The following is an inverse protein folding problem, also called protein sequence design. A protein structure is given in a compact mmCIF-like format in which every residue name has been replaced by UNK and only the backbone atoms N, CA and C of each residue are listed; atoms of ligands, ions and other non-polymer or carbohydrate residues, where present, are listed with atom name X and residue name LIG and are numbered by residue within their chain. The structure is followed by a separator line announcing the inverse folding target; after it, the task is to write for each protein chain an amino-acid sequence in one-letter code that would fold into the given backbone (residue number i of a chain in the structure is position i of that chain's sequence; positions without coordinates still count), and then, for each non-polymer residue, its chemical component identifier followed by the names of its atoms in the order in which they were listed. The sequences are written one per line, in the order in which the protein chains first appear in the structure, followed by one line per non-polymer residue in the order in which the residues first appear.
data_IF_093182982713
#
_entry.id   IF_093182982713
#
_cell.length_a   1.000
_cell.length_b   1.000
_cell.length_c   1.000
_cell.angle_alpha   90.00
_cell.angle_beta   90.00
_cell.angle_gamma   90.00
#
_symmetry.space_group_name_H-M   'P 1'
#
loop_
_entity.id
_entity.type
_entity.pdbx_description
1 polymer ?
#
# COMPACT_ATOMS: atom_id res chain seq x y z
N UNK A 1 -57.96 -47.40 -76.74
CA UNK A 1 -56.61 -47.30 -76.02
C UNK A 1 -55.47 -46.14 -76.63
N UNK A 2 -55.97 -45.49 -75.23
CA UNK A 2 -55.07 -44.14 -76.14
C UNK A 2 -53.21 -44.26 -74.58
N UNK A 3 -52.27 -44.91 -75.17
CA UNK A 3 -50.69 -45.17 -74.70
C UNK A 3 -50.53 -44.26 -73.75
N UNK A 4 -50.73 -44.47 -72.76
CA UNK A 4 -49.44 -43.52 -72.03
C UNK A 4 -47.99 -43.58 -71.88
N UNK A 5 -46.81 -43.04 -71.74
CA UNK A 5 -46.02 -42.95 -70.87
C UNK A 5 -45.50 -41.69 -71.17
N UNK A 6 -45.80 -41.26 -69.77
CA UNK A 6 -44.72 -40.46 -68.95
C UNK A 6 -43.81 -39.09 -69.24
N UNK A 7 -44.41 -38.08 -69.05
CA UNK A 7 -43.46 -36.79 -68.54
C UNK A 7 -43.14 -36.59 -67.71
N UNK A 8 -43.03 -37.61 -66.76
CA UNK A 8 -42.46 -37.68 -65.36
C UNK A 8 -40.35 -37.93 -65.39
N UNK A 9 -39.81 -37.65 -66.30
CA UNK A 9 -38.23 -38.35 -66.44
C UNK A 9 -37.44 -36.76 -66.61
N UNK A 10 -38.16 -36.14 -67.27
CA UNK A 10 -37.32 -34.75 -67.55
C UNK A 10 -36.81 -33.79 -66.50
N UNK A 11 -38.00 -33.88 -65.63
CA UNK A 11 -37.71 -32.53 -64.76
C UNK A 11 -36.85 -33.11 -63.14
N UNK A 12 -36.46 -34.00 -63.00
CA UNK A 12 -35.85 -35.10 -62.41
C UNK A 12 -34.05 -34.61 -62.12
N UNK A 13 -33.81 -34.63 -63.68
CA UNK A 13 -32.15 -33.93 -64.07
C UNK A 13 -31.80 -32.41 -63.57
N UNK A 14 -32.87 -31.68 -63.69
CA UNK A 14 -32.77 -29.93 -63.22
C UNK A 14 -32.69 -29.73 -61.82
N UNK A 15 -33.25 -30.30 -60.92
CA UNK A 15 -33.69 -30.64 -59.34
C UNK A 15 -32.64 -30.99 -58.88
N UNK A 16 -31.79 -32.53 -59.80
CA UNK A 16 -30.97 -32.92 -58.81
C UNK A 16 -29.41 -32.42 -58.85
N UNK A 17 -29.15 -31.35 -60.03
CA UNK A 17 -28.00 -30.01 -60.06
C UNK A 17 -28.23 -29.15 -59.39
N UNK A 18 -29.28 -28.94 -59.32
CA UNK A 18 -29.47 -27.46 -58.21
C UNK A 18 -29.16 -27.74 -56.41
N UNK A 19 -29.92 -29.06 -56.01
CA UNK A 19 -29.84 -29.52 -55.01
C UNK A 19 -28.77 -29.93 -54.19
N UNK A 20 -27.49 -30.23 -55.55
CA UNK A 20 -26.06 -31.04 -55.31
C UNK A 20 -25.59 -29.47 -54.69
N UNK A 21 -25.54 -28.19 -55.59
CA UNK A 21 -24.84 -26.87 -55.74
C UNK A 21 -24.87 -26.28 -53.94
N UNK A 22 -26.57 -26.50 -53.45
CA UNK A 22 -26.27 -26.46 -52.14
C UNK A 22 -26.52 -26.96 -50.80
N UNK A 23 -25.53 -28.09 -51.12
CA UNK A 23 -25.40 -28.81 -49.72
C UNK A 23 -23.32 -28.36 -50.02
N UNK A 24 -22.45 -27.73 -51.01
CA UNK A 24 -21.06 -27.10 -50.79
C UNK A 24 -21.23 -25.88 -50.50
N UNK A 25 -22.20 -25.37 -49.65
CA UNK A 25 -22.02 -23.99 -49.55
C UNK A 25 -21.66 -24.85 -47.70
N UNK A 26 -20.48 -25.04 -48.11
CA UNK A 26 -19.71 -24.80 -46.98
C UNK A 26 -19.93 -24.05 -45.42
N UNK A 27 -19.76 -25.12 -44.83
CA UNK A 27 -18.89 -25.08 -43.23
C UNK A 27 -17.77 -24.38 -43.83
N UNK A 28 -18.20 -22.90 -44.05
CA UNK A 28 -16.67 -21.76 -43.91
C UNK A 28 -16.01 -22.22 -42.49
N UNK A 29 -15.55 -23.07 -41.87
CA UNK A 29 -14.57 -23.30 -41.22
C UNK A 29 -14.15 -21.69 -40.82
N UNK A 30 -14.72 -21.26 -39.64
CA UNK A 30 -14.46 -20.34 -39.05
C UNK A 30 -12.83 -20.17 -38.86
N UNK A 31 -12.12 -19.27 -39.02
CA UNK A 31 -10.54 -18.85 -38.89
C UNK A 31 -10.57 -17.71 -37.99
N UNK A 32 -10.27 -18.62 -36.37
CA UNK A 32 -10.47 -17.52 -35.34
C UNK A 32 -10.08 -18.42 -34.08
N UNK A 33 -11.07 -17.59 -33.17
CA UNK A 33 -10.74 -18.60 -31.48
C UNK A 33 -12.17 -18.72 -31.37
N UNK A 34 -12.64 -19.68 -31.04
CA UNK A 34 -14.30 -20.01 -30.51
C UNK A 34 -13.97 -20.54 -28.84
N UNK A 35 -14.16 -20.04 -27.99
CA UNK A 35 -13.95 -20.03 -26.22
C UNK A 35 -15.67 -20.62 -25.81
N UNK A 36 -15.42 -21.13 -24.71
CA UNK A 36 -15.99 -21.44 -23.10
C UNK A 36 -15.65 -20.97 -22.63
N UNK A 37 -16.14 -21.02 -21.15
CA UNK A 37 -15.40 -20.40 -19.71
C UNK A 37 -15.34 -21.97 -19.45
N UNK A 38 -14.05 -22.14 -18.77
CA UNK A 38 -13.74 -22.94 -17.72
C UNK A 38 -14.21 -22.24 -16.07
N UNK A 39 -15.29 -23.22 -15.84
CA UNK A 39 -16.05 -22.94 -14.91
C UNK A 39 -15.39 -22.59 -13.13
N UNK A 40 -13.63 -22.31 -13.21
CA UNK A 40 -13.00 -22.52 -11.58
C UNK A 40 -11.80 -21.14 -11.69
N UNK A 41 -12.20 -20.89 -13.07
CA UNK A 41 -11.32 -19.87 -13.09
C UNK A 41 -11.26 -18.41 -13.47
N UNK A 42 -12.74 -17.70 -13.12
CA UNK A 42 -13.34 -17.03 -13.62
C UNK A 42 -13.47 -15.50 -12.00
N UNK A 43 -12.22 -14.66 -12.42
CA UNK A 43 -11.93 -13.84 -11.69
C UNK A 43 -12.26 -12.40 -11.97
N UNK A 44 -13.23 -11.70 -12.30
CA UNK A 44 -13.18 -10.77 -13.78
C UNK A 44 -13.09 -9.53 -12.71
N UNK A 45 -13.00 -9.79 -11.24
CA UNK A 45 -13.23 -8.04 -10.61
C UNK A 45 -11.89 -8.69 -9.64
N UNK A 46 -10.75 -8.18 -10.17
CA UNK A 46 -9.67 -8.43 -8.98
C UNK A 46 -9.32 -7.20 -8.23
N UNK A 47 -9.43 -7.36 -7.11
CA UNK A 47 -8.97 -6.07 -6.03
C UNK A 47 -7.16 -6.09 -5.87
N UNK A 48 -6.82 -4.85 -6.76
CA UNK A 48 -5.37 -4.72 -6.05
C UNK A 48 -5.88 -3.64 -5.27
N UNK A 49 -4.82 -3.84 -3.86
CA UNK A 49 -4.84 -3.29 -2.98
C UNK A 49 -3.12 -2.97 -2.53
N UNK A 50 -3.14 -1.79 -2.94
CA UNK A 50 -1.19 -1.55 -2.57
C UNK A 50 -1.16 -0.71 -1.29
N UNK A 51 -0.19 -1.21 -0.46
CA UNK A 51 0.31 -0.17 0.13
C UNK A 51 1.72 0.89 -0.02
N UNK A 52 1.15 2.03 -0.16
CA UNK A 52 2.29 3.35 -0.27
C UNK A 52 3.13 3.51 0.25
N UNK A 53 3.49 3.09 1.40
CA UNK A 53 4.42 3.22 2.68
C UNK A 53 5.34 3.13 2.80
N UNK A 54 6.23 2.72 1.57
CA UNK A 54 7.75 2.07 1.76
C UNK A 54 8.55 3.35 2.15
N UNK A 55 8.82 4.59 1.48
CA UNK A 55 9.58 5.18 1.48
C UNK A 55 9.28 6.94 2.22
N UNK A 56 10.39 7.51 3.42
CA UNK A 56 9.61 8.93 3.78
C UNK A 56 10.85 9.70 2.48
N UNK A 57 10.10 10.69 2.18
CA UNK A 57 11.06 11.64 0.98
C UNK A 57 9.86 11.76 0.14
N UNK A 58 10.60 12.47 -1.15
CA UNK A 58 9.98 12.20 -2.76
C UNK A 58 10.48 11.15 -3.52
N UNK A 59 9.06 10.28 -3.88
CA UNK A 59 9.35 9.11 -4.11
C UNK A 59 9.87 9.29 -5.73
N UNK A 60 11.12 9.08 -6.69
CA UNK A 60 11.00 8.83 -7.98
C UNK A 60 9.75 8.62 -9.05
N UNK A 61 9.74 9.54 -9.91
CA UNK A 61 8.46 8.60 -10.95
C UNK A 61 9.05 8.10 -12.14
N UNK A 62 7.88 6.84 -12.19
CA UNK A 62 8.84 5.43 -12.65
C UNK A 62 8.88 4.37 -11.35
N UNK A 63 9.14 4.75 -10.07
CA UNK A 63 9.10 3.59 -9.32
C UNK A 63 7.72 2.69 -9.03
N UNK A 64 7.84 1.72 -9.00
CA UNK A 64 7.20 0.91 -8.81
C UNK A 64 6.44 0.64 -7.60
N UNK A 65 5.14 1.13 -7.37
CA UNK A 65 4.70 0.78 -5.88
C UNK A 65 3.90 -0.03 -5.39
N UNK A 66 3.36 -1.09 -6.80
CA UNK A 66 2.95 -1.96 -6.16
C UNK A 66 2.65 -2.72 -7.11
N UNK A 67 2.49 -4.57 -7.06
CA UNK A 67 1.49 -5.22 -8.31
C UNK A 67 1.10 -6.18 -7.51
N UNK A 68 0.07 -6.77 -8.81
CA UNK A 68 -1.19 -7.79 -8.84
C UNK A 68 -1.11 -9.03 -9.90
N UNK A 69 -2.14 -9.64 -9.73
CA UNK A 69 -1.88 -11.10 -10.70
C UNK A 69 -3.72 -11.09 -10.88
N UNK A 70 -4.32 -11.43 -12.41
CA UNK A 70 -5.47 -11.81 -12.70
C UNK A 70 -5.51 -12.54 -13.71
N UNK A 71 -6.44 -13.58 -13.86
CA UNK A 71 -6.19 -14.56 -14.55
C UNK A 71 -7.52 -15.19 -14.57
N UNK A 72 -8.09 -15.54 -16.49
CA UNK A 72 -9.21 -16.02 -16.67
C UNK A 72 -8.92 -17.49 -17.38
N UNK A 73 -9.28 -18.10 -17.35
CA UNK A 73 -9.42 -19.60 -17.69
C UNK A 73 -10.43 -19.80 -18.88
N UNK A 74 -10.24 -20.87 -20.22
CA UNK A 74 -11.10 -20.88 -21.25
C UNK A 74 -10.68 -21.96 -21.68
N UNK A 75 -11.26 -22.63 -22.51
CA UNK A 75 -11.22 -24.00 -22.89
C UNK A 75 -11.74 -23.20 -24.50
N UNK A 76 -10.50 -23.38 -25.33
CA UNK A 76 -10.80 -22.33 -26.76
C UNK A 76 -10.82 -23.37 -27.78
N UNK A 77 -11.04 -23.51 -28.97
CA UNK A 77 -10.86 -23.74 -30.12
C UNK A 77 -9.93 -22.74 -30.92
N UNK A 78 -8.93 -23.15 -31.69
CA UNK A 78 -8.15 -22.27 -32.40
C UNK A 78 -7.81 -22.85 -33.89
N UNK A 79 -7.97 -22.03 -35.18
CA UNK A 79 -8.33 -22.55 -35.66
C UNK A 79 -7.38 -21.08 -37.39
N UNK A 80 -7.46 -21.69 -38.41
CA UNK A 80 -6.77 -20.47 -39.19
C UNK A 80 -5.67 -19.76 -38.78
N UNK A 81 -5.08 -19.00 -39.61
CA UNK A 81 -3.14 -18.37 -39.82
C UNK A 81 -2.99 -18.37 -37.98
N UNK A 82 -1.67 -18.04 -37.68
CA UNK A 82 -1.74 -17.30 -35.97
C UNK A 82 -1.87 -16.07 -36.39
N UNK A 83 -1.78 -15.07 -37.30
CA UNK A 83 -2.37 -13.79 -37.10
C UNK A 83 -3.80 -13.93 -36.44
N UNK A 84 -4.62 -14.64 -37.51
CA UNK A 84 -6.28 -14.99 -36.73
C UNK A 84 -6.65 -15.35 -35.32
N UNK A 85 -5.78 -16.14 -35.07
CA UNK A 85 -5.70 -16.80 -33.71
C UNK A 85 -4.82 -16.36 -32.66
N UNK A 86 -4.29 -15.52 -33.04
CA UNK A 86 -3.56 -14.41 -31.94
C UNK A 86 -4.90 -13.60 -31.07
N UNK A 87 -4.34 -13.85 -29.76
CA UNK A 87 -5.56 -13.13 -28.74
C UNK A 87 -4.93 -11.99 -28.25
N UNK A 88 -5.78 -10.88 -28.03
CA UNK A 88 -5.52 -9.31 -28.23
C UNK A 88 -6.89 -8.97 -27.04
N UNK A 89 -5.91 -8.10 -26.06
CA UNK A 89 -7.10 -7.64 -24.89
C UNK A 89 -7.26 -5.64 -25.57
N UNK A 90 -8.35 -5.52 -25.94
CA UNK A 90 -8.89 -4.17 -26.12
C UNK A 90 -9.19 -3.58 -24.84
N UNK A 91 -8.13 -2.66 -24.48
CA UNK A 91 -8.70 -1.77 -23.37
C UNK A 91 -9.59 -0.62 -23.48
N UNK A 92 -10.65 -0.12 -22.92
CA UNK A 92 -11.78 0.14 -22.46
C UNK A 92 -11.96 1.13 -20.99
N UNK A 93 -10.76 1.16 -20.56
CA UNK A 93 -10.46 1.77 -19.69
C UNK A 93 -11.48 3.49 -19.46
N UNK A 94 -12.32 4.05 -18.45
CA UNK A 94 -13.12 5.05 -18.73
C UNK A 94 -11.85 6.32 -18.68
N UNK A 95 -12.25 7.71 -19.46
CA UNK A 95 -10.96 8.48 -19.17
C UNK A 95 -11.41 9.51 -17.75
N UNK A 96 -12.23 9.39 -17.09
CA UNK A 96 -12.37 9.28 -15.98
C UNK A 96 -11.91 8.67 -14.88
N UNK A 97 -11.27 7.74 -14.94
CA UNK A 97 -10.59 6.55 -14.06
C UNK A 97 -9.35 6.66 -14.59
N UNK A 98 -8.80 6.97 -15.75
CA UNK A 98 -7.46 7.66 -16.08
C UNK A 98 -7.10 8.88 -15.68
N UNK A 99 -7.99 9.80 -15.60
CA UNK A 99 -7.92 11.15 -15.02
C UNK A 99 -7.61 11.31 -13.50
N UNK A 100 -8.52 10.21 -12.68
CA UNK A 100 -8.63 9.68 -11.26
C UNK A 100 -7.24 9.46 -10.86
N UNK A 101 -6.80 8.29 -11.67
CA UNK A 101 -5.46 7.93 -11.75
C UNK A 101 -4.06 8.46 -11.56
N UNK A 102 -4.19 9.77 -12.31
CA UNK A 102 -2.75 10.23 -12.68
C UNK A 102 -3.19 11.51 -12.00
N UNK A 103 -4.50 12.01 -11.63
CA UNK A 103 -4.62 13.14 -10.75
C UNK A 103 -3.99 12.89 -9.14
N UNK A 104 -4.53 11.01 -8.98
CA UNK A 104 -3.97 11.08 -7.43
C UNK A 104 -2.17 10.29 -7.92
N UNK A 105 -1.10 10.82 -8.55
CA UNK A 105 0.02 10.49 -8.74
C UNK A 105 0.40 9.15 -8.99
N UNK A 106 -0.25 8.66 -9.63
CA UNK A 106 -0.16 7.24 -10.20
C UNK A 106 -0.07 7.00 -11.57
N UNK A 107 0.34 6.27 -12.13
CA UNK A 107 0.50 5.39 -13.93
C UNK A 107 0.10 3.61 -13.70
N UNK A 108 -0.46 3.65 -14.36
CA UNK A 108 -0.97 1.88 -14.14
C UNK A 108 -0.76 1.12 -15.75
N UNK A 109 -0.04 0.01 -15.61
CA UNK A 109 0.11 -0.82 -16.50
C UNK A 109 -0.39 -1.80 -16.09
N UNK A 110 -0.45 -2.84 -17.72
CA UNK A 110 -1.06 -4.13 -18.24
C UNK A 110 0.06 -4.78 -18.40
N UNK A 111 0.49 -5.86 -17.97
CA UNK A 111 1.35 -6.46 -18.72
C UNK A 111 0.89 -8.02 -18.90
N UNK A 112 1.22 -8.73 -20.09
CA UNK A 112 0.52 -10.34 -20.38
C UNK A 112 2.11 -11.06 -20.69
N UNK A 113 1.76 -12.09 -21.12
CA UNK A 113 3.18 -13.13 -21.07
C UNK A 113 3.50 -12.47 -22.70
N UNK A 114 2.96 -11.54 -23.32
CA UNK A 114 3.76 -11.28 -24.54
C UNK A 114 4.14 -9.82 -24.33
N UNK A 115 3.51 -8.46 -23.78
CA UNK A 115 3.48 -7.53 -23.90
C UNK A 115 3.09 -6.45 -22.58
N UNK A 116 3.29 -5.69 -22.66
CA UNK A 116 3.23 -4.31 -21.29
C UNK A 116 2.30 -2.89 -21.88
N UNK A 117 1.18 -2.82 -22.27
CA UNK A 117 0.89 -1.65 -22.07
C UNK A 117 0.25 -0.71 -20.79
N UNK A 118 -0.13 0.80 -20.95
CA UNK A 118 0.02 1.61 -20.03
C UNK A 118 -1.52 1.70 -20.22
N UNK A 119 -2.36 1.73 -18.84
CA UNK A 119 -3.81 1.61 -18.94
C UNK A 119 -4.32 3.01 -19.02
N UNK A 120 -3.24 3.73 -18.08
CA UNK A 120 -4.04 5.19 -17.80
C UNK A 120 -3.39 6.41 -18.59
N UNK A 121 -2.46 5.88 -20.14
CA UNK A 121 -2.13 6.80 -21.01
C UNK A 121 -3.45 7.02 -22.13
N UNK A 122 -3.40 8.00 -22.31
CA UNK A 122 -4.40 8.68 -23.20
C UNK A 122 -4.98 7.58 -24.17
N UNK A 123 -4.19 7.26 -25.00
CA UNK A 123 -4.60 6.02 -25.89
C UNK A 123 -3.50 4.98 -25.72
N UNK A 124 -4.66 3.75 -24.93
CA UNK A 124 -3.82 2.69 -24.48
C UNK A 124 -4.05 1.56 -25.95
N UNK A 125 -2.54 1.42 -26.69
CA UNK A 125 -2.68 0.15 -27.28
C UNK A 125 -3.42 -1.09 -27.11
N UNK A 126 -3.38 -2.04 -28.25
CA UNK A 126 -4.34 -3.28 -27.85
C UNK A 126 -2.82 -3.92 -27.62
N UNK A 127 -3.36 -4.80 -26.12
CA UNK A 127 -2.39 -5.57 -25.69
C UNK A 127 -2.49 -6.86 -26.19
N UNK A 128 -1.20 -7.44 -27.07
CA UNK A 128 -0.99 -8.87 -27.47
C UNK A 128 -1.02 -9.46 -26.11
N UNK A 129 -2.01 -10.48 -26.03
CA UNK A 129 -2.15 -11.61 -24.91
C UNK A 129 -1.15 -12.86 -25.26
N UNK A 130 -1.51 -13.77 -26.33
CA UNK A 130 -1.06 -14.87 -26.51
C UNK A 130 -1.77 -15.49 -28.08
N UNK A 131 -0.63 -16.47 -28.55
CA UNK A 131 -1.55 -17.66 -29.46
C UNK A 131 -0.90 -18.61 -29.43
N UNK A 132 -1.92 -19.74 -29.83
CA UNK A 132 -1.30 -20.90 -29.57
C UNK A 132 -2.03 -21.59 -31.51
N UNK A 133 -0.98 -23.07 -31.31
CA UNK A 133 -1.37 -23.83 -33.01
C UNK A 133 -2.71 -24.16 -32.52
N UNK A 134 -2.75 -24.23 -34.10
CA UNK A 134 -4.71 -25.10 -34.61
C UNK A 134 -4.99 -25.69 -33.91
N UNK A 135 -5.83 -25.78 -32.95
CA UNK A 135 -6.35 -27.39 -32.04
C UNK A 135 -7.50 -26.59 -31.08
N UNK A 136 -7.78 -27.88 -30.39
CA UNK A 136 -8.45 -27.44 -28.64
C UNK A 136 -7.68 -27.33 -27.88
N UNK A 137 -7.51 -26.37 -27.03
CA UNK A 137 -6.56 -26.06 -25.48
C UNK A 137 -7.23 -25.43 -24.35
N UNK A 138 -7.38 -25.62 -23.47
CA UNK A 138 -7.43 -25.17 -22.10
C UNK A 138 -6.16 -24.26 -21.92
N UNK A 139 -6.80 -23.06 -22.19
CA UNK A 139 -6.28 -21.54 -22.04
C UNK A 139 -6.22 -20.76 -20.63
N UNK A 140 -5.33 -20.49 -20.12
CA UNK A 140 -5.59 -19.19 -19.32
C UNK A 140 -5.05 -17.80 -20.14
N UNK A 141 -5.62 -16.65 -19.60
CA UNK A 141 -4.93 -15.46 -20.12
C UNK A 141 -4.96 -14.44 -18.89
N UNK A 142 -3.28 -14.70 -18.35
CA UNK A 142 -3.16 -13.89 -17.15
C UNK A 142 -2.46 -12.47 -17.36
N UNK A 143 -2.85 -11.82 -16.54
CA UNK A 143 -2.71 -10.10 -16.76
C UNK A 143 -1.77 -9.90 -15.52
N UNK A 144 -1.02 -8.73 -15.71
CA UNK A 144 0.18 -8.70 -14.05
C UNK A 144 -0.48 -7.05 -14.47
N UNK A 145 -0.68 -6.64 -13.42
CA UNK A 145 -1.04 -5.10 -13.17
C UNK A 145 0.29 -4.75 -12.09
N UNK A 146 0.88 -3.67 -12.70
CA UNK A 146 1.77 -2.76 -11.86
C UNK A 146 1.82 -1.25 -11.87
N UNK A 147 1.66 -1.04 -10.70
CA UNK A 147 1.40 0.69 -10.35
C UNK A 147 2.79 1.35 -9.96
N UNK A 148 2.95 2.46 -11.01
CA UNK A 148 3.99 2.99 -10.80
C UNK A 148 3.49 4.63 -10.42
N UNK A 149 4.74 5.24 -9.76
CA UNK A 149 4.82 6.69 -9.54
C UNK A 149 4.37 7.47 -10.82
N UNK A 150 3.45 8.23 -10.72
CA UNK A 150 3.82 8.99 -12.25
C UNK A 150 4.50 10.46 -11.25
N UNK A 151 3.39 11.84 -12.37
CA UNK A 151 3.74 13.11 -11.74
C UNK A 151 3.08 13.79 -11.01
N UNK A 152 2.57 14.82 -10.03
CA UNK A 152 2.38 15.22 -9.50
C UNK A 152 2.08 14.88 -7.99
N UNK A 153 1.31 15.57 -6.89
CA UNK A 153 1.10 14.95 -5.28
C UNK A 153 0.52 13.26 -5.28
N UNK A 154 1.17 12.17 -5.08
CA UNK A 154 0.92 11.10 -4.49
C UNK A 154 -0.33 11.18 -3.38
N UNK A 155 -1.45 10.48 -3.96
CA UNK A 155 -2.68 10.20 -2.77
C UNK A 155 -3.08 9.20 -3.19
N UNK A 156 -3.80 9.02 -1.80
CA UNK A 156 -5.04 7.89 -1.55
C UNK A 156 -5.79 7.87 -2.96
N UNK A 157 -6.51 6.75 -3.16
CA UNK A 157 -7.66 6.17 -4.40
C UNK A 157 -8.30 4.86 -3.93
N UNK A 158 -9.78 4.99 -4.99
CA UNK A 158 -10.24 3.82 -4.93
C UNK A 158 -10.79 4.20 -6.14
N UNK A 159 -10.65 3.51 -6.77
CA UNK A 159 -11.44 3.22 -8.61
C UNK A 159 -13.14 3.09 -8.71
N UNK A 160 -13.07 2.31 -6.69
CA UNK A 160 -14.31 1.58 -7.14
C UNK A 160 -13.91 0.14 -8.66
N UNK A 161 -15.25 -0.17 -8.96
CA UNK A 161 -15.25 -1.50 -10.00
C UNK A 161 -14.99 -0.28 -11.29
N UNK A 162 -14.49 -0.61 -12.21
CA UNK A 162 -14.65 -0.52 -13.57
C UNK A 162 -14.48 -1.16 -14.47
N UNK A 163 -14.71 -1.05 -16.12
CA UNK A 163 -14.32 -2.04 -17.13
C UNK A 163 -13.33 -1.39 -17.79
N UNK A 164 -12.49 -2.72 -18.00
CA UNK A 164 -11.17 -2.30 -17.83
C UNK A 164 -10.92 -2.54 -19.40
N UNK A 165 -11.54 -3.92 -20.02
CA UNK A 165 -11.40 -4.05 -21.51
C UNK A 165 -12.17 -5.37 -21.85
N UNK A 166 -11.60 -5.97 -23.03
CA UNK A 166 -12.33 -7.46 -23.64
C UNK A 166 -11.58 -8.12 -24.08
N UNK A 167 -11.24 -9.42 -24.55
CA UNK A 167 -10.33 -10.16 -25.55
C UNK A 167 -10.97 -10.32 -26.45
N UNK A 168 -10.40 -10.02 -27.71
CA UNK A 168 -10.65 -10.62 -29.19
C UNK A 168 -10.01 -11.59 -29.96
N UNK A 169 -10.26 -12.45 -30.53
CA UNK A 169 -9.05 -13.23 -31.71
C UNK A 169 -8.73 -11.94 -32.51
N UNK A 170 -7.85 -12.31 -33.56
CA UNK A 170 -6.90 -11.64 -34.62
C UNK A 170 -7.46 -10.89 -35.53
N UNK A 171 -8.93 -11.58 -36.04
CA UNK A 171 -9.90 -11.15 -36.87
C UNK A 171 -10.56 -10.50 -36.52
N UNK A 172 -10.86 -10.49 -35.03
CA UNK A 172 -11.52 -9.31 -34.47
C UNK A 172 -12.66 -9.56 -33.27
N UNK A 173 -13.42 -11.01 -33.14
CA UNK A 173 -14.36 -11.68 -32.87
C UNK A 173 -14.19 -11.46 -31.27
N UNK A 174 -14.69 -11.37 -30.57
CA UNK A 174 -14.71 -10.64 -29.00
C UNK A 174 -15.09 -12.16 -28.30
N UNK A 175 -14.12 -12.69 -27.51
CA UNK A 175 -13.96 -13.77 -26.51
C UNK A 175 -14.54 -13.47 -24.98
N UNK A 176 -15.42 -13.75 -24.88
CA UNK A 176 -16.51 -13.96 -23.53
C UNK A 176 -16.69 -12.61 -23.04
N UNK A 177 -16.91 -12.09 -21.91
CA UNK A 177 -17.19 -10.93 -21.13
C UNK A 177 -16.77 -9.63 -21.32
N UNK A 178 -16.61 -8.44 -20.34
CA UNK A 178 -16.09 -7.11 -20.49
C UNK A 178 -14.96 -8.05 -18.70
N UNK A 179 -13.83 -7.44 -18.79
CA UNK A 179 -13.06 -7.56 -17.84
C UNK A 179 -13.55 -6.13 -17.21
N UNK A 180 -13.63 -6.60 -15.41
CA UNK A 180 -13.79 -5.05 -14.78
C UNK A 180 -12.27 -5.97 -14.01
N UNK A 181 -12.61 -4.57 -13.45
CA UNK A 181 -11.21 -4.24 -11.82
C UNK A 181 -11.40 -3.08 -11.13
N UNK A 182 -10.44 -3.18 -10.15
CA UNK A 182 -10.96 -2.27 -8.93
C UNK A 182 -9.77 -2.19 -8.23
N UNK A 183 -9.08 -0.87 -8.37
CA UNK A 183 -7.55 -0.73 -7.95
C UNK A 183 -8.13 0.45 -6.56
N UNK A 184 -7.18 0.38 -5.58
CA UNK A 184 -6.86 0.79 -4.40
C UNK A 184 -5.55 0.85 -3.83
N UNK A 185 -5.18 2.27 -3.71
CA UNK A 185 -3.67 2.59 -3.18
C UNK A 185 -4.55 3.28 -1.82
N UNK A 186 -3.91 2.89 -0.95
CA UNK A 186 -3.66 3.58 0.97
C UNK A 186 -2.88 4.33 0.72
N UNK A 187 -2.70 5.58 0.96
CA UNK A 187 -1.82 6.02 1.79
C UNK A 187 -1.51 6.17 2.65
N UNK A 188 -1.10 5.79 3.83
CA UNK A 188 -1.05 6.04 5.19
C UNK A 188 0.31 6.76 5.42
N UNK A 189 -0.11 8.30 5.59
CA UNK A 189 1.35 8.92 5.89
C UNK A 189 1.11 8.56 7.02
N UNK A 190 2.51 7.99 7.59
CA UNK A 190 3.54 7.49 8.70
C UNK A 190 3.83 9.04 9.11
N UNK A 191 3.33 9.79 10.28
CA UNK A 191 4.77 11.05 10.36
C UNK A 191 5.80 10.51 10.55
N UNK A 192 6.82 10.75 10.30
CA UNK A 192 8.24 10.39 10.84
C UNK A 192 8.09 10.70 12.39
N UNK A 193 9.28 9.86 12.91
CA UNK A 193 9.21 9.80 14.40
C UNK A 193 9.64 11.43 14.37
N UNK A 194 9.07 12.17 15.47
CA UNK A 194 9.57 13.61 15.41
C UNK A 194 10.73 13.94 16.87
N UNK A 195 11.66 14.66 16.15
CA UNK A 195 13.16 14.70 16.46
C UNK A 195 12.96 15.39 18.21
N UNK A 196 13.25 14.78 19.03
CA UNK A 196 13.23 15.26 20.49
C UNK A 196 14.78 15.54 21.10
N UNK A 197 15.02 16.75 21.46
CA UNK A 197 15.92 17.61 21.75
C UNK A 197 15.65 17.70 23.14
N UNK A 198 16.48 17.90 24.09
CA UNK A 198 16.84 18.27 25.53
C UNK A 198 17.81 19.61 25.93
N UNK A 199 17.10 20.43 26.39
CA UNK A 199 18.32 21.81 26.76
C UNK A 199 19.57 21.47 26.88
N UNK A 200 19.68 20.19 28.06
CA UNK A 200 21.15 19.77 27.75
C UNK A 200 20.89 18.71 27.90
N UNK A 201 21.71 17.68 27.33
CA UNK A 201 22.51 16.44 27.11
C UNK A 201 22.13 15.50 28.66
N UNK A 202 22.51 16.46 29.42
CA UNK A 202 22.89 16.13 31.06
C UNK A 202 22.15 17.31 31.74
N UNK A 203 21.46 16.35 33.23
CA UNK A 203 21.55 17.15 34.44
C UNK A 203 22.56 17.49 35.06
N UNK A 204 23.31 18.47 35.23
CA UNK A 204 24.21 18.56 36.04
C UNK A 204 24.00 19.28 37.34
N UNK A 205 24.33 18.89 38.80
CA UNK A 205 24.38 19.03 39.55
C UNK A 205 25.65 19.95 40.25
N UNK A 206 26.48 20.17 39.56
CA UNK A 206 27.77 20.51 39.82
C UNK A 206 28.53 20.22 41.19
N UNK A 207 29.53 20.45 42.00
CA UNK A 207 29.83 20.35 42.97
C UNK A 207 29.33 20.31 43.92
N UNK A 208 28.98 19.61 45.39
CA UNK A 208 27.85 19.50 46.27
C UNK A 208 28.90 19.26 47.25
N UNK A 209 28.12 19.61 48.64
CA UNK A 209 28.83 19.66 50.09
C UNK A 209 27.35 19.14 50.66
N UNK A 210 27.69 18.32 52.33
CA UNK A 210 26.91 17.18 52.52
C UNK A 210 25.97 17.81 53.28
N UNK A 211 26.23 19.27 53.39
CA UNK A 211 25.39 20.61 54.30
C UNK A 211 24.37 20.88 53.32
N UNK A 212 24.12 20.33 52.19
CA UNK A 212 23.31 21.14 50.86
C UNK A 212 21.73 20.14 51.69
N UNK A 213 22.26 18.91 52.21
CA UNK A 213 21.25 17.65 52.08
C UNK A 213 20.84 17.72 53.75
N UNK A 214 21.65 18.28 54.87
CA UNK A 214 21.28 18.33 56.14
C UNK A 214 19.39 18.53 56.37
N UNK A 215 19.34 18.69 57.25
CA UNK A 215 17.38 19.06 57.86
C UNK A 215 17.05 19.04 56.61
N UNK A 216 17.14 18.21 56.24
CA UNK A 216 15.66 17.12 54.97
C UNK A 216 15.74 18.58 54.06
N UNK A 217 17.26 19.32 53.74
CA UNK A 217 17.36 20.44 52.67
C UNK A 217 17.21 19.28 51.34
N UNK A 218 16.95 19.91 50.20
CA UNK A 218 17.05 19.55 48.69
C UNK A 218 17.83 20.21 47.78
N UNK A 219 18.43 19.66 47.25
CA UNK A 219 19.64 20.58 45.90
C UNK A 219 18.07 20.23 44.68
N UNK A 220 18.11 21.18 43.88
CA UNK A 220 17.12 21.22 42.53
C UNK A 220 17.84 21.95 41.43
N UNK A 221 17.50 21.36 40.35
CA UNK A 221 18.14 21.81 39.25
C UNK A 221 17.04 21.54 37.67
N UNK A 222 16.47 22.28 37.16
CA UNK A 222 15.81 22.63 35.65
C UNK A 222 16.61 21.92 34.57
N UNK A 223 15.57 21.14 33.58
CA UNK A 223 15.69 20.89 32.59
C UNK A 223 14.08 20.75 31.30
N UNK A 224 14.33 20.66 30.17
CA UNK A 224 13.19 20.81 29.29
C UNK A 224 13.53 19.70 28.41
N UNK A 225 12.48 19.07 28.08
CA UNK A 225 12.44 18.17 26.80
C UNK A 225 11.63 18.52 25.66
N UNK A 226 12.38 19.59 24.75
CA UNK A 226 11.47 19.74 23.16
C UNK A 226 11.07 18.91 22.12
N UNK A 227 10.09 18.56 22.08
CA UNK A 227 9.08 17.34 20.62
C UNK A 227 8.95 18.25 19.49
N UNK A 228 9.57 17.96 18.70
CA UNK A 228 9.59 19.01 16.87
C UNK A 228 9.25 17.97 16.49
N UNK A 229 7.96 17.75 15.48
CA UNK A 229 7.81 16.76 14.30
C UNK A 229 8.50 17.28 13.44
N UNK A 230 8.57 16.08 12.05
CA UNK A 230 9.62 16.57 11.14
C UNK A 230 8.82 17.77 10.13
N UNK A 231 9.38 17.92 9.48
CA UNK A 231 8.83 19.44 8.38
C UNK A 231 7.88 18.33 7.29
N UNK A 232 8.15 17.36 7.27
CA UNK A 232 7.08 16.61 6.22
C UNK A 232 5.21 16.14 7.05
N UNK A 233 5.34 16.31 8.28
CA UNK A 233 4.42 16.03 8.83
C UNK A 233 3.58 16.71 9.38
N UNK A 234 2.30 17.33 8.30
CA UNK A 234 1.33 18.21 8.57
C UNK A 234 0.53 17.77 9.41
N UNK A 235 0.34 16.61 10.05
CA UNK A 235 -0.88 16.03 11.01
C UNK A 235 -0.38 16.87 12.28
N UNK A 236 -1.22 16.62 13.16
CA UNK A 236 -1.16 16.69 14.63
C UNK A 236 -0.95 15.43 15.34
N UNK A 237 -0.09 15.43 16.05
CA UNK A 237 0.44 14.11 16.99
C UNK A 237 0.04 13.90 18.36
N UNK A 238 -0.72 12.99 18.79
CA UNK A 238 -1.22 12.82 20.41
C UNK A 238 -0.01 12.46 20.61
N UNK A 239 0.94 13.55 21.47
CA UNK A 239 1.77 12.29 22.61
C UNK A 239 1.67 12.44 23.94
N UNK A 240 2.46 11.22 24.39
CA UNK A 240 3.00 10.86 26.02
C UNK A 240 4.25 10.45 25.94
N UNK A 241 4.87 10.44 27.11
CA UNK A 241 6.27 10.47 27.35
C UNK A 241 5.98 9.30 29.21
N UNK A 242 6.83 8.40 29.11
CA UNK A 242 7.76 7.61 29.79
C UNK A 242 8.68 7.52 30.53
N UNK A 243 9.14 7.82 31.79
CA UNK A 243 10.33 7.77 32.24
C UNK A 243 10.69 6.46 33.23
N UNK A 244 12.24 5.59 32.38
CA UNK A 244 12.29 4.83 32.72
C UNK A 244 13.57 4.67 33.61
N UNK A 245 14.20 3.62 34.21
CA UNK A 245 15.89 3.19 34.53
C UNK A 245 15.65 2.11 34.82
N UNK A 246 17.17 2.46 34.21
CA UNK A 246 17.91 0.83 33.93
C UNK A 246 18.86 0.21 35.65
N UNK A 247 18.44 1.35 36.69
CA UNK A 247 19.22 0.98 37.92
C UNK A 247 18.16 0.58 38.86
N UNK A 248 17.40 0.52 38.45
CA UNK A 248 16.09 0.31 40.02
C UNK A 248 15.51 1.56 40.13
N UNK A 249 14.28 1.42 40.76
CA UNK A 249 13.74 2.49 41.54
C UNK A 249 13.15 2.49 42.78
N UNK A 250 12.48 3.22 43.58
CA UNK A 250 12.49 3.21 45.32
C UNK A 250 10.62 3.79 44.94
N UNK A 251 9.77 2.87 45.35
CA UNK A 251 8.49 2.73 45.34
C UNK A 251 7.90 3.36 44.04
N UNK A 252 8.48 3.15 42.66
CA UNK A 252 8.40 4.12 41.66
C UNK A 252 9.03 5.38 41.52
N UNK A 253 9.68 6.30 42.12
CA UNK A 253 9.26 7.59 42.69
C UNK A 253 11.07 7.79 42.33
N UNK A 254 11.90 7.28 43.57
CA UNK A 254 13.22 7.53 43.87
C UNK A 254 13.85 6.86 42.84
N UNK A 255 14.73 7.60 42.29
CA UNK A 255 16.33 7.12 41.66
C UNK A 255 17.20 7.11 42.52
N UNK A 256 17.73 6.39 42.59
CA UNK A 256 18.74 5.59 44.41
C UNK A 256 20.31 5.75 43.58
N UNK A 257 21.13 6.67 43.83
CA UNK A 257 22.53 6.46 43.62
C UNK A 257 23.35 5.77 44.74
N UNK A 258 24.66 5.86 44.57
CA UNK A 258 25.39 4.21 45.43
C UNK A 258 25.85 5.00 46.58
N UNK A 259 26.20 6.45 46.65
CA UNK A 259 26.68 7.22 47.73
C UNK A 259 25.62 7.67 48.61
N UNK A 260 24.67 7.24 48.36
CA UNK A 260 23.68 8.03 49.88
C UNK A 260 22.39 8.70 49.07
N UNK A 261 22.24 9.48 47.96
CA UNK A 261 21.51 10.41 47.56
C UNK A 261 20.26 9.71 46.84
N UNK A 262 19.31 10.15 46.43
CA UNK A 262 18.20 10.07 46.03
C UNK A 262 17.58 11.41 44.78
N UNK A 263 17.36 10.72 44.18
CA UNK A 263 16.19 11.70 42.98
C UNK A 263 15.14 11.80 42.84
N UNK A 264 14.06 12.48 42.66
CA UNK A 264 12.83 12.87 42.22
C UNK A 264 13.20 13.64 41.03
N UNK A 265 12.26 13.22 39.76
CA UNK A 265 11.63 14.21 38.73
C UNK A 265 10.63 14.58 39.06
N UNK A 266 9.90 15.77 38.60
CA UNK A 266 8.39 16.38 38.63
C UNK A 266 8.32 17.49 37.15
N UNK A 267 7.46 16.99 36.62
CA UNK A 267 6.39 17.32 35.90
C UNK A 267 6.11 18.81 36.10
N UNK A 268 7.02 20.12 36.04
CA UNK A 268 7.00 21.62 36.69
C UNK A 268 5.57 21.80 35.45
N UNK A 269 5.18 21.44 34.34
CA UNK A 269 4.01 21.84 33.16
C UNK A 269 2.71 21.57 34.08
N UNK A 270 2.80 20.33 34.69
CA UNK A 270 1.81 19.73 35.37
C UNK A 270 1.62 19.76 37.02
N UNK A 271 3.03 20.65 37.69
CA UNK A 271 2.46 20.43 38.96
C UNK A 271 3.19 18.76 39.42
N UNK A 272 3.59 17.88 38.56
CA UNK A 272 2.97 16.58 39.16
C UNK A 272 4.38 15.78 39.57
N UNK A 273 4.71 14.92 40.16
CA UNK A 273 6.23 14.11 40.29
C UNK A 273 5.82 13.02 39.39
N UNK A 274 6.90 12.78 38.77
CA UNK A 274 7.18 11.08 37.52
C UNK A 274 7.23 10.12 38.68
N UNK A 275 6.55 9.07 38.57
CA UNK A 275 6.22 7.61 38.48
C UNK A 275 7.10 6.94 37.87
N UNK A 276 7.70 6.52 37.87
CA UNK A 276 8.81 5.46 36.64
C UNK A 276 7.78 4.54 36.37
N UNK A 277 8.10 4.06 34.93
CA UNK A 277 7.21 3.26 34.27
C UNK A 277 5.96 3.88 34.01
N UNK A 278 5.32 4.97 34.40
CA UNK A 278 3.90 5.78 34.18
C UNK A 278 3.89 6.27 32.83
N UNK A 279 3.13 6.08 32.21
CA UNK A 279 2.27 7.07 30.91
C UNK A 279 1.86 7.84 31.41
N UNK A 280 2.34 9.01 30.66
CA UNK A 280 1.88 10.52 31.15
C UNK A 280 1.51 10.78 29.84
N UNK A 281 -0.03 11.63 29.28
CA UNK A 281 -0.01 12.28 28.62
C UNK A 281 0.46 13.71 28.52
N UNK A 282 0.95 14.33 27.04
CA UNK A 282 1.33 15.62 27.08
C UNK A 282 0.76 16.47 25.70
N UNK A 283 -0.89 15.96 25.23
CA UNK A 283 -1.40 17.28 24.53
C UNK A 283 -0.57 16.66 23.28
N UNK A 284 -1.24 17.38 22.52
CA UNK A 284 -1.48 17.28 20.72
C UNK A 284 0.03 18.44 20.13
N UNK A 285 0.70 17.97 19.90
CA UNK A 285 2.16 18.89 18.85
C UNK A 285 1.86 18.70 17.54
N UNK A 286 2.42 20.04 16.85
CA UNK A 286 2.02 20.04 15.66
C UNK A 286 3.75 20.92 15.14
N UNK A 287 3.54 21.43 13.42
CA UNK A 287 5.23 21.70 13.29
C UNK A 287 4.95 23.47 14.18
N UNK A 288 3.94 23.76 14.17
CA UNK A 288 3.36 25.17 14.52
C UNK A 288 3.45 25.22 15.69
N UNK A 289 3.34 24.03 16.47
CA UNK A 289 3.17 24.22 18.28
C UNK A 289 4.25 22.76 18.25
N UNK A 290 5.24 23.19 18.59
CA UNK A 290 5.93 22.07 19.51
C UNK A 290 6.29 22.20 20.72
N UNK A 291 6.39 20.32 21.09
CA UNK A 291 6.09 20.32 22.10
C UNK A 291 7.54 20.86 23.37
N UNK A 292 7.04 21.44 24.25
CA UNK A 292 7.86 21.90 25.26
C UNK A 292 7.34 21.39 26.68
N UNK A 293 7.98 20.77 26.94
CA UNK A 293 7.82 20.05 28.37
C UNK A 293 9.02 20.62 29.51
N UNK A 294 8.52 20.88 30.74
CA UNK A 294 9.51 21.42 31.21
C UNK A 294 9.74 20.56 33.16
N UNK A 295 10.80 20.46 33.09
CA UNK A 295 10.99 19.33 34.50
C UNK A 295 11.95 19.82 35.33
N UNK A 296 12.10 18.73 36.86
CA UNK A 296 13.17 19.45 37.63
C UNK A 296 13.32 18.30 38.03
N UNK A 297 14.58 18.15 38.68
CA UNK A 297 15.61 16.91 38.89
C UNK A 297 15.64 17.35 40.60
N UNK A 298 15.00 16.47 41.34
CA UNK A 298 15.33 17.28 42.77
C UNK A 298 16.48 16.10 43.78
N UNK A 299 17.57 16.20 44.45
CA UNK A 299 18.37 14.96 45.01
C UNK A 299 17.75 15.55 46.52
N UNK A 300 17.96 14.21 47.32
CA UNK A 300 17.62 14.13 48.38
C UNK A 300 18.23 13.15 49.20
N UNK A 301 18.49 13.64 50.50
CA UNK A 301 19.66 12.38 51.02
C UNK A 301 18.52 11.09 51.02
N UNK A 302 18.37 10.20 50.69
CA UNK A 302 18.31 8.74 51.38
C UNK A 302 18.00 8.48 52.93
N UNK A 303 16.91 8.29 53.39
CA UNK A 303 16.91 7.89 54.75
C UNK A 303 17.06 6.95 55.23
N UNK A 304 18.06 7.26 56.66
CA UNK A 304 19.16 6.08 57.28
C UNK A 304 20.61 5.76 56.69
N UNK A 305 20.79 6.77 55.36
CA UNK A 305 21.94 6.16 54.73
C UNK A 305 22.81 7.82 54.81
N UNK A 306 24.00 7.68 54.78
CA UNK A 306 25.28 8.37 54.94
C UNK A 306 25.97 9.02 53.36
N UNK A 307 25.62 9.99 53.47
CA UNK A 307 26.14 10.67 51.95
C UNK A 307 27.69 10.17 51.50
N UNK A 308 27.83 10.01 50.73
CA UNK A 308 29.69 8.97 50.57
C UNK A 308 29.90 9.84 49.87
N UNK A 309 31.66 10.76 50.27
CA UNK A 309 32.05 11.11 48.82
C UNK A 309 32.79 10.87 47.67
N UNK A 310 32.57 11.68 46.67
CA UNK A 310 32.87 10.93 45.53
C UNK A 310 31.87 11.30 44.15
N UNK A 311 32.14 11.34 43.00
CA UNK A 311 31.21 11.03 41.78
C UNK A 311 30.45 10.44 42.01
N UNK A 312 29.46 10.78 41.43
CA UNK A 312 28.06 10.38 41.63
C UNK A 312 27.19 10.70 39.95
N UNK A 313 26.68 9.12 39.30
CA UNK A 313 25.57 9.49 38.30
C UNK A 313 24.88 8.26 38.12
N UNK A 314 23.94 8.74 37.42
CA UNK A 314 22.64 7.73 36.99
C UNK A 314 22.25 8.18 35.28
N UNK A 315 21.40 7.42 34.94
CA UNK A 315 20.72 7.35 33.32
C UNK A 315 19.35 6.95 33.86
N UNK A 316 18.64 7.68 32.95
CA UNK A 316 17.34 8.44 32.99
C UNK A 316 16.81 8.14 31.42
N UNK A 317 16.23 6.77 30.75
CA UNK A 317 15.52 6.59 29.39
C UNK A 317 14.17 7.41 29.51
N UNK A 318 14.16 8.18 28.74
CA UNK A 318 12.67 9.04 28.03
C UNK A 318 12.29 8.34 26.78
N UNK A 319 11.05 7.72 27.20
CA UNK A 319 10.20 7.02 25.65
C UNK A 319 8.74 8.09 25.89
N UNK A 320 9.45 8.49 24.28
CA UNK A 320 8.10 9.40 23.89
C UNK A 320 7.34 8.22 23.08
N UNK A 321 5.81 8.18 23.03
CA UNK A 321 5.05 7.65 22.06
C UNK A 321 3.81 8.13 21.47
N UNK A 322 3.93 8.38 20.56
CA UNK A 322 3.03 8.94 18.76
C UNK A 322 2.03 8.74 18.59
N UNK A 323 0.87 8.97 18.50
CA UNK A 323 -0.16 8.69 17.87
C UNK A 323 -0.86 9.73 16.57
#
# INVERSE_FOLDING_TARGET
MKSLVSKKTRSKLKQGVFSSLLLTCSALSYAGVTCTPLGSGWFPLPLLSIDLNMIPGDIPAGTTLGSGNSVISWNCNFSGSQADRTIWFNSQTPKSTKDYLTSSGVRVYQESYANVVEITAQNTPKLKVAYWNAGNYSVAFWHTFTIKRGEGPLKSFDTGNFNLGYHTDGVGNRIGDNYTIRLVGKLINYCPTPIVMMSDKVVDFKELTTDQFENNKTVKENFNLTLTPVSTCEAALEVSVKFQSNNGVVNNKYLVFDNGLQMAITDRSLGQEIRFDQVYYKGVISQQKPGNYLYSAELSKKSNESIKQGPFSNTVNILFSYK
#
